data_IF_761031125679
#
_entry.id   IF_761031125679
#
_cell.length_a   1.000
_cell.length_b   1.000
_cell.length_c   1.000
_cell.angle_alpha   90.00
_cell.angle_beta   90.00
_cell.angle_gamma   90.00
#
_symmetry.space_group_name_H-M   'P 1'
#
loop_
_entity.id
_entity.type
_entity.pdbx_description
1 polymer ?
#
# COMPACT_ATOMS: atom_id res chain seq x y z
N UNK A 1 -4.93 -17.10 -0.98
CA UNK A 1 -6.00 -17.00 -1.48
C UNK A 1 -6.32 -16.91 -2.76
N UNK A 2 -7.93 -17.42 -2.79
CA UNK A 2 -8.33 -17.81 -4.12
C UNK A 2 -9.16 -16.35 -4.85
N UNK A 3 -8.94 -17.17 -6.17
CA UNK A 3 -9.71 -16.00 -7.26
C UNK A 3 -10.91 -15.50 -7.11
N UNK A 4 -12.12 -16.57 -6.09
CA UNK A 4 -13.50 -16.44 -5.72
C UNK A 4 -13.38 -15.64 -4.72
N UNK A 5 -12.32 -16.03 -3.85
CA UNK A 5 -11.99 -15.23 -2.42
C UNK A 5 -11.62 -13.68 -2.32
N UNK A 6 -10.66 -13.60 -3.59
CA UNK A 6 -10.35 -12.29 -3.36
C UNK A 6 -11.17 -11.23 -4.24
N UNK A 7 -12.37 -11.92 -5.39
CA UNK A 7 -12.96 -11.30 -5.91
C UNK A 7 -14.33 -10.98 -4.53
N UNK A 8 -14.83 -11.41 -3.66
CA UNK A 8 -15.50 -11.34 -2.95
C UNK A 8 -14.87 -10.54 -1.89
N UNK A 9 -13.82 -10.42 -1.56
CA UNK A 9 -13.01 -9.70 -0.62
C UNK A 9 -12.96 -8.45 -1.10
N UNK A 10 -12.64 -8.24 -2.81
CA UNK A 10 -12.39 -7.26 -3.24
C UNK A 10 -13.84 -6.13 -2.87
N UNK A 11 -14.78 -6.76 -3.66
CA UNK A 11 -16.30 -6.55 -3.42
C UNK A 11 -17.22 -5.80 -1.90
N UNK A 12 -16.09 -6.69 -0.76
CA UNK A 12 -16.87 -6.37 0.14
C UNK A 12 -15.66 -5.02 0.75
N UNK A 13 -14.64 -5.04 0.64
CA UNK A 13 -13.65 -3.64 1.09
C UNK A 13 -13.82 -2.47 0.19
N UNK A 14 -14.20 -2.55 -1.14
CA UNK A 14 -14.47 -1.26 -1.72
C UNK A 14 -15.62 -0.91 -1.90
N UNK A 15 -16.95 -1.60 -1.68
CA UNK A 15 -18.10 -1.43 -1.58
C UNK A 15 -18.94 -1.55 -2.95
N UNK A 16 -18.32 -2.18 -4.07
CA UNK A 16 -18.72 -2.52 -5.13
C UNK A 16 -19.60 -3.02 -5.29
N UNK A 17 -20.91 -2.62 -6.55
CA UNK A 17 -21.99 -3.15 -6.46
C UNK A 17 -22.50 -4.09 -6.72
N UNK A 18 -21.00 -4.88 -7.60
CA UNK A 18 -20.91 -6.57 -8.05
C UNK A 18 -19.82 -6.88 -7.74
N UNK A 19 -20.07 -8.33 -7.33
CA UNK A 19 -18.41 -9.05 -8.00
C UNK A 19 -17.52 -8.81 -9.06
N UNK A 20 -16.27 -8.36 -8.85
CA UNK A 20 -15.75 -7.96 -9.96
C UNK A 20 -15.27 -9.61 -10.68
N UNK A 21 -15.53 -9.77 -12.02
CA UNK A 21 -15.19 -10.97 -13.20
C UNK A 21 -13.74 -11.18 -12.80
N UNK A 22 -14.05 -12.97 -12.81
CA UNK A 22 -12.65 -13.14 -12.78
C UNK A 22 -11.69 -12.65 -13.29
N UNK A 23 -11.64 -11.94 -14.88
CA UNK A 23 -11.17 -11.72 -15.71
C UNK A 23 -10.08 -10.63 -15.12
N UNK A 24 -11.48 -9.19 -15.01
CA UNK A 24 -10.83 -8.42 -14.38
C UNK A 24 -9.88 -8.31 -13.35
N UNK A 25 -10.29 -9.74 -11.87
CA UNK A 25 -9.27 -9.88 -10.97
C UNK A 25 -7.98 -10.45 -11.40
N UNK A 26 -7.56 -11.58 -12.35
CA UNK A 26 -6.56 -11.42 -12.81
C UNK A 26 -6.41 -10.60 -13.72
N UNK A 27 -6.39 -9.68 -14.35
CA UNK A 27 -5.66 -8.32 -15.26
C UNK A 27 -5.17 -7.31 -14.22
N UNK A 28 -5.75 -7.01 -12.52
CA UNK A 28 -5.05 -6.42 -11.73
C UNK A 28 -4.32 -7.53 -11.24
N UNK A 29 -4.16 -8.63 -10.79
CA UNK A 29 -2.88 -8.90 -10.39
C UNK A 29 -2.00 -9.28 -11.39
N UNK A 30 -1.69 -9.45 -12.58
CA UNK A 30 -1.11 -9.17 -13.75
C UNK A 30 -0.47 -7.80 -13.63
N UNK A 31 -1.22 -6.73 -13.44
CA UNK A 31 -0.41 -5.35 -12.91
C UNK A 31 -0.18 -5.03 -12.55
N UNK A 32 -0.58 -5.55 -11.20
CA UNK A 32 -0.18 -5.10 -10.03
C UNK A 32 1.41 -5.48 -9.63
N UNK A 33 2.03 -6.54 -10.25
CA UNK A 33 3.45 -6.77 -10.28
C UNK A 33 3.90 -5.20 -11.28
N UNK A 34 3.57 -5.09 -12.17
CA UNK A 34 4.13 -3.79 -12.75
C UNK A 34 3.88 -2.65 -12.29
N UNK A 35 3.05 -2.31 -11.30
CA UNK A 35 2.69 -1.18 -10.84
C UNK A 35 3.46 -1.21 -9.08
N UNK A 36 4.29 -1.97 -8.77
CA UNK A 36 5.29 -2.62 -7.78
C UNK A 36 6.40 -2.29 -8.52
N UNK A 37 6.68 -2.15 -9.93
CA UNK A 37 7.89 -2.29 -10.07
C UNK A 37 8.47 -0.97 -10.63
N UNK A 38 10.37 -0.63 -10.06
CA UNK A 38 10.44 0.46 -9.42
C UNK A 38 10.45 1.52 -10.79
N UNK A 39 10.39 0.83 -11.93
CA UNK A 39 10.36 1.14 -13.09
C UNK A 39 8.51 2.07 -13.80
N UNK A 40 7.99 1.71 -12.71
CA UNK A 40 6.61 2.58 -12.76
C UNK A 40 6.38 3.26 -11.60
N UNK A 41 7.65 4.20 -10.94
CA UNK A 41 7.71 5.09 -10.23
C UNK A 41 8.32 5.92 -10.93
N UNK A 42 8.12 7.31 -11.31
CA UNK A 42 9.13 8.32 -11.23
C UNK A 42 8.06 9.41 -11.85
N UNK A 43 7.39 8.99 -13.12
CA UNK A 43 6.21 9.57 -14.27
C UNK A 43 5.42 8.78 -14.44
N UNK A 44 4.94 7.90 -14.40
CA UNK A 44 3.66 7.31 -14.76
C UNK A 44 2.93 6.63 -13.40
N UNK A 45 2.93 7.32 -12.40
CA UNK A 45 1.41 7.59 -11.42
C UNK A 45 0.91 8.41 -12.34
N UNK A 46 -0.52 8.28 -12.01
CA UNK A 46 -1.92 8.90 -12.41
C UNK A 46 -1.48 10.47 -12.15
N UNK A 47 -1.44 11.54 -12.74
CA UNK A 47 -0.98 12.86 -12.34
C UNK A 47 -1.77 12.58 -10.33
N UNK A 48 -1.13 13.17 -10.07
CA UNK A 48 -1.78 13.08 -8.76
C UNK A 48 -3.20 14.13 -8.51
N UNK A 49 -4.58 13.61 -8.78
CA UNK A 49 -5.45 14.18 -8.55
C UNK A 49 -5.30 15.47 -7.75
N UNK A 50 -4.78 16.92 -8.64
CA UNK A 50 -4.59 17.96 -8.02
C UNK A 50 -5.86 17.76 -7.13
N UNK A 51 -6.03 17.94 -5.84
CA UNK A 51 -6.95 18.33 -4.58
C UNK A 51 -7.44 19.85 -4.71
N UNK A 52 -8.08 20.23 -5.64
CA UNK A 52 -7.89 21.58 -5.69
C UNK A 52 -8.64 22.29 -4.15
N UNK A 53 -9.02 21.48 -3.39
CA UNK A 53 -9.56 21.68 -1.96
C UNK A 53 -8.23 21.25 -0.70
N UNK A 54 -7.71 22.75 -0.29
CA UNK A 54 -6.75 22.91 0.44
C UNK A 54 -6.59 21.88 1.87
N UNK A 55 -8.11 21.99 2.04
CA UNK A 55 -8.50 20.96 3.58
C UNK A 55 -8.20 19.35 2.93
N UNK A 56 -8.59 19.27 2.06
CA UNK A 56 -8.29 17.67 1.61
C UNK A 56 -6.72 17.17 1.34
N UNK A 57 -5.78 18.56 0.67
CA UNK A 57 -4.60 18.16 0.81
C UNK A 57 -4.02 18.12 1.94
N UNK A 58 -4.33 19.03 3.13
CA UNK A 58 -3.71 18.97 4.21
C UNK A 58 -4.01 17.71 4.80
N UNK A 59 -5.03 17.00 5.11
CA UNK A 59 -5.75 15.57 5.56
C UNK A 59 -5.17 14.53 4.83
N UNK A 60 -4.81 14.55 2.95
CA UNK A 60 -4.11 13.59 2.72
C UNK A 60 -2.46 13.44 3.51
N UNK A 61 -1.96 14.62 3.19
CA UNK A 61 -0.77 15.43 3.55
C UNK A 61 -0.28 14.54 4.93
N UNK A 62 -1.41 14.71 6.09
CA UNK A 62 -1.26 13.70 7.62
C UNK A 62 -1.47 12.62 7.49
N UNK A 63 -2.07 11.88 6.88
CA UNK A 63 -2.33 10.91 6.48
C UNK A 63 -1.28 10.15 5.74
N UNK A 64 -0.50 10.54 4.65
CA UNK A 64 1.26 9.55 4.16
C UNK A 64 1.90 9.92 5.72
N UNK A 65 1.50 10.89 6.24
CA UNK A 65 2.73 10.97 7.70
C UNK A 65 2.90 9.87 7.86
N UNK A 66 1.78 9.82 8.60
CA UNK A 66 1.07 8.84 9.76
C UNK A 66 1.47 7.40 9.41
N UNK A 67 0.87 7.26 8.02
CA UNK A 67 1.66 5.66 7.62
C UNK A 67 2.46 5.25 7.19
N UNK A 68 3.59 6.24 6.66
CA UNK A 68 5.19 6.42 6.66
C UNK A 68 5.32 6.23 8.41
N UNK A 69 5.11 6.91 9.31
CA UNK A 69 5.65 6.73 10.64
C UNK A 69 5.36 5.34 11.20
N UNK A 70 3.71 5.39 10.80
CA UNK A 70 3.74 3.46 10.91
C UNK A 70 4.32 2.44 10.69
N UNK A 71 5.00 2.78 9.41
CA UNK A 71 5.98 1.25 8.81
C UNK A 71 6.82 1.60 9.44
N UNK A 72 8.04 2.50 9.72
CA UNK A 72 9.09 3.34 10.45
C UNK A 72 8.77 2.23 12.17
N UNK A 73 7.81 2.23 12.63
CA UNK A 73 7.86 1.50 13.99
C UNK A 73 7.35 0.32 13.56
N UNK A 74 6.88 -0.13 12.62
CA UNK A 74 6.96 -1.83 12.26
C UNK A 74 8.53 -2.28 12.31
N UNK A 75 9.57 -1.66 11.77
CA UNK A 75 10.54 -2.61 11.60
C UNK A 75 11.15 -2.52 12.98
N UNK A 76 11.94 -3.86 13.68
CA UNK A 76 12.46 -3.93 15.21
C UNK A 76 13.82 -3.28 14.74
N UNK A 77 14.09 -2.19 15.83
CA UNK A 77 14.97 -1.49 15.88
C UNK A 77 16.00 -2.62 16.90
N UNK A 78 16.76 -3.17 15.76
CA UNK A 78 17.80 -4.05 16.24
C UNK A 78 18.56 -3.15 17.25
N UNK A 79 18.76 -3.13 18.47
CA UNK A 79 19.28 -2.51 19.32
C UNK A 79 21.11 -3.28 19.58
N UNK A 80 21.52 -2.35 18.98
CA UNK A 80 23.16 -2.99 18.33
C UNK A 80 24.40 -2.83 19.73
N UNK A 81 23.61 -3.16 20.86
CA UNK A 81 24.14 -2.66 22.14
C UNK A 81 23.76 -3.63 22.86
N UNK A 82 24.11 -5.52 22.67
CA UNK A 82 23.78 -6.16 23.69
C UNK A 82 25.73 -7.29 23.47
N UNK A 83 26.43 -6.51 22.98
CA UNK A 83 28.02 -7.01 22.40
C UNK A 83 29.55 -7.04 23.62
N UNK A 84 28.36 -6.66 24.99
CA UNK A 84 29.53 -6.76 26.13
C UNK A 84 28.96 -7.39 27.04
N UNK A 85 28.00 -8.22 27.18
CA UNK A 85 27.39 -8.85 28.50
C UNK A 85 27.92 -10.63 28.51
N UNK A 86 28.86 -11.32 27.42
CA UNK A 86 29.26 -12.56 27.68
C UNK A 86 31.25 -12.24 26.64
N UNK A 87 32.29 -11.86 27.96
CA UNK A 87 32.90 -12.40 27.84
C UNK A 87 33.71 -12.44 29.41
N UNK A 88 33.26 -13.33 30.16
CA UNK A 88 33.86 -14.10 31.17
C UNK A 88 34.61 -15.14 30.92
#
# INVERSE_FOLDING_TARGET
MSQAALAAWAKAHYKLKRVPAQATVSDIVKKAALSMSKDYGDGNRRKPLKVTSTALETRLWAWIQAVEAQKRLSVPRTDKDESKRYSA
#
